data_IF_805301360768
#
_entry.id   IF_805301360768
#
_cell.length_a   1.000
_cell.length_b   1.000
_cell.length_c   1.000
_cell.angle_alpha   90.00
_cell.angle_beta   90.00
_cell.angle_gamma   90.00
#
_symmetry.space_group_name_H-M   'P 1'
#
loop_
_entity.id
_entity.type
_entity.pdbx_description
1 polymer ?
#
# COMPACT_ATOMS: atom_id res chain seq x y z
N UNK A 1 -31.19 -29.99 5.19
CA UNK A 1 -30.89 -29.16 4.30
C UNK A 1 -30.69 -27.77 4.95
N UNK A 2 -29.68 -26.73 5.23
CA UNK A 2 -29.48 -25.71 5.08
C UNK A 2 -30.07 -24.57 3.83
N UNK A 3 -30.90 -24.02 3.93
CA UNK A 3 -31.35 -22.99 2.76
C UNK A 3 -30.56 -22.60 2.58
N UNK A 4 -30.82 -21.81 0.57
CA UNK A 4 -29.88 -21.40 0.72
C UNK A 4 -30.09 -19.89 0.85
N UNK A 5 -31.34 -19.31 1.39
CA UNK A 5 -31.76 -17.92 1.83
C UNK A 5 -30.77 -17.77 3.37
N UNK A 6 -31.12 -18.87 4.15
CA UNK A 6 -30.61 -18.77 5.71
C UNK A 6 -28.91 -18.81 5.73
N UNK A 7 -28.32 -19.61 4.15
CA UNK A 7 -26.64 -19.35 4.15
C UNK A 7 -26.55 -18.22 3.95
N UNK A 8 -27.36 -17.34 3.18
CA UNK A 8 -27.20 -15.96 2.13
C UNK A 8 -26.82 -15.03 3.61
N UNK A 9 -28.09 -14.88 4.49
CA UNK A 9 -28.40 -14.23 5.63
C UNK A 9 -27.29 -14.30 6.58
N UNK A 10 -26.89 -15.34 6.75
CA UNK A 10 -25.74 -16.13 7.51
C UNK A 10 -24.32 -15.42 7.26
N UNK A 11 -23.58 -15.68 5.83
CA UNK A 11 -22.76 -14.95 5.43
C UNK A 11 -23.34 -13.10 5.36
N UNK A 12 -24.13 -12.45 5.46
CA UNK A 12 -24.32 -10.97 5.45
C UNK A 12 -24.62 -10.40 7.06
N UNK A 13 -24.91 -11.55 8.48
CA UNK A 13 -24.48 -11.49 9.34
C UNK A 13 -23.04 -11.26 9.96
N UNK A 14 -22.53 -12.49 9.49
CA UNK A 14 -20.73 -12.91 9.64
C UNK A 14 -19.72 -11.91 8.91
N UNK A 15 -21.01 -10.79 7.95
CA UNK A 15 -19.40 -9.94 7.38
C UNK A 15 -19.74 -8.96 8.00
N UNK A 16 -20.78 -8.76 8.77
CA UNK A 16 -21.23 -7.28 9.52
C UNK A 16 -20.43 -7.53 10.81
N UNK A 17 -20.20 -8.72 11.09
CA UNK A 17 -19.59 -8.69 12.54
C UNK A 17 -18.42 -8.70 12.46
N UNK A 18 -17.30 -9.56 11.52
CA UNK A 18 -16.48 -9.59 11.00
C UNK A 18 -16.09 -7.71 10.79
N UNK A 19 -16.40 -6.99 9.66
CA UNK A 19 -16.30 -5.56 10.20
C UNK A 19 -16.32 -4.69 11.41
N UNK A 20 -17.12 -5.49 12.51
CA UNK A 20 -16.78 -4.80 13.73
C UNK A 20 -15.58 -5.06 14.54
N UNK A 21 -15.49 -6.09 14.40
CA UNK A 21 -14.21 -6.86 14.72
C UNK A 21 -13.06 -6.34 14.38
N UNK A 22 -13.26 -5.95 12.73
CA UNK A 22 -11.73 -5.25 12.32
C UNK A 22 -11.99 -3.85 12.55
N UNK A 23 -12.89 -2.98 12.81
CA UNK A 23 -13.27 -1.81 13.62
C UNK A 23 -12.30 -1.33 15.02
N UNK A 24 -13.00 -2.49 15.68
CA UNK A 24 -12.16 -2.59 17.05
C UNK A 24 -10.94 -2.62 17.46
N UNK A 25 -10.03 -3.99 16.15
CA UNK A 25 -8.59 -4.12 15.74
C UNK A 25 -8.33 -2.70 15.84
N UNK A 26 -8.76 -2.19 14.64
CA UNK A 26 -7.96 -0.67 14.42
C UNK A 26 -8.07 0.18 15.27
N UNK A 27 -9.01 0.51 15.90
CA UNK A 27 -9.05 1.46 17.30
C UNK A 27 -8.65 0.79 18.29
N UNK A 28 -7.78 -0.20 18.64
CA UNK A 28 -6.82 -0.94 19.64
C UNK A 28 -7.38 -1.99 20.67
N UNK A 29 -8.31 -1.68 20.83
CA UNK A 29 -9.41 -2.42 21.45
C UNK A 29 -8.91 -3.82 21.67
N UNK A 30 -9.12 -4.28 20.39
CA UNK A 30 -8.51 -6.00 20.01
C UNK A 30 -7.36 -5.83 19.80
N UNK A 31 -6.31 -6.41 19.96
CA UNK A 31 -4.90 -6.61 19.95
C UNK A 31 -4.51 -7.40 18.83
N UNK A 32 -5.12 -7.91 18.16
CA UNK A 32 -5.36 -9.34 17.20
C UNK A 32 -5.93 -9.09 16.06
N UNK A 33 -5.71 -9.43 15.03
CA UNK A 33 -5.97 -8.90 13.75
C UNK A 33 -7.35 -10.37 13.89
N UNK A 34 -8.67 -10.24 13.17
CA UNK A 34 -9.77 -11.21 12.88
C UNK A 34 -9.71 -11.86 11.87
N UNK A 35 -8.40 -12.95 11.83
CA UNK A 35 -7.74 -13.61 10.90
C UNK A 35 -8.60 -15.00 10.53
N UNK A 36 -9.27 -15.34 11.98
CA UNK A 36 -9.79 -16.59 11.86
C UNK A 36 -11.31 -16.34 11.11
N UNK A 37 -11.61 -15.50 11.63
CA UNK A 37 -13.19 -15.16 11.77
C UNK A 37 -13.54 -14.77 9.95
N UNK A 38 -12.41 -13.81 9.16
CA UNK A 38 -12.16 -13.85 8.06
C UNK A 38 -11.76 -14.99 7.20
N UNK A 39 -11.04 -16.25 7.66
CA UNK A 39 -11.25 -17.05 6.59
C UNK A 39 -12.08 -18.21 6.79
N UNK A 40 -12.88 -17.93 8.06
CA UNK A 40 -14.05 -18.73 8.05
C UNK A 40 -14.79 -17.98 7.36
N UNK A 41 -15.43 -16.50 7.32
CA UNK A 41 -16.34 -15.85 6.12
C UNK A 41 -15.81 -16.45 4.75
N UNK A 42 -14.72 -16.57 4.39
CA UNK A 42 -13.92 -16.45 3.16
C UNK A 42 -14.40 -18.23 2.41
N UNK A 43 -14.21 -19.09 3.37
CA UNK A 43 -14.91 -20.13 2.97
C UNK A 43 -16.17 -20.65 2.78
N UNK A 44 -17.32 -20.08 3.82
CA UNK A 44 -18.23 -19.79 3.32
C UNK A 44 -18.49 -19.35 2.33
N UNK A 45 -17.97 -18.28 2.05
CA UNK A 45 -18.20 -17.61 0.53
C UNK A 45 -18.15 -18.10 -0.86
N UNK A 46 -16.81 -19.07 -0.67
CA UNK A 46 -15.96 -19.92 -1.58
C UNK A 46 -17.15 -20.98 -1.90
N UNK A 47 -18.09 -21.85 -0.55
CA UNK A 47 -18.70 -23.05 -0.20
C UNK A 47 -19.66 -22.51 -0.99
N UNK A 48 -20.48 -21.74 -0.98
CA UNK A 48 -21.60 -20.98 -1.33
C UNK A 48 -21.74 -20.81 -2.95
N UNK A 49 -20.34 -20.50 -3.75
CA UNK A 49 -20.66 -19.82 -5.04
C UNK A 49 -20.20 -21.17 -5.70
N UNK A 50 -19.45 -22.79 -5.49
CA UNK A 50 -19.47 -23.74 -5.61
C UNK A 50 -20.80 -24.28 -5.93
N UNK A 51 -22.22 -23.96 -5.26
CA UNK A 51 -23.33 -24.58 -5.57
C UNK A 51 -23.91 -23.95 -6.32
N UNK A 52 -24.80 -24.59 -7.35
CA UNK A 52 -25.69 -23.75 -8.98
C UNK A 52 -26.76 -22.84 -7.87
N UNK A 53 -26.85 -21.88 -7.46
CA UNK A 53 -28.19 -21.31 -7.13
C UNK A 53 -29.05 -21.12 -8.74
N UNK A 54 -30.44 -21.89 -7.96
CA UNK A 54 -31.20 -21.92 -9.35
C UNK A 54 -32.36 -20.67 -9.43
N UNK A 55 -31.97 -19.91 -8.33
CA UNK A 55 -32.84 -18.42 -8.04
C UNK A 55 -31.83 -17.25 -8.42
N UNK A 56 -32.38 -16.62 -9.84
CA UNK A 56 -31.82 -15.55 -9.82
C UNK A 56 -31.81 -14.31 -9.01
N UNK A 57 -32.53 -14.31 -8.13
CA UNK A 57 -32.57 -13.16 -6.63
C UNK A 57 -31.49 -13.53 -5.97
N UNK A 58 -31.20 -14.93 -5.87
CA UNK A 58 -29.96 -15.30 -4.72
C UNK A 58 -28.58 -14.93 -5.19
N UNK A 59 -28.62 -15.01 -6.29
CA UNK A 59 -27.51 -15.23 -7.60
C UNK A 59 -27.25 -13.92 -7.47
N UNK A 60 -27.43 -12.90 -7.21
CA UNK A 60 -27.66 -11.38 -7.26
C UNK A 60 -27.08 -10.76 -6.02
N UNK A 61 -28.39 -11.48 -5.15
CA UNK A 61 -27.66 -11.22 -3.28
C UNK A 61 -26.48 -11.69 -3.31
N UNK A 62 -26.22 -13.36 -3.26
CA UNK A 62 -24.81 -13.64 -3.35
C UNK A 62 -23.47 -12.93 -4.22
N UNK A 63 -23.97 -12.61 -5.28
CA UNK A 63 -22.90 -11.46 -6.07
C UNK A 63 -22.58 -10.47 -5.26
N UNK A 64 -23.97 -9.52 -4.91
CA UNK A 64 -23.65 -8.46 -3.99
C UNK A 64 -22.89 -8.72 -2.83
N UNK A 65 -23.28 -9.39 -1.93
CA UNK A 65 -22.25 -10.25 -0.70
C UNK A 65 -20.99 -10.23 -0.91
N UNK A 66 -20.33 -11.01 -2.38
CA UNK A 66 -19.27 -11.30 -2.59
C UNK A 66 -18.24 -10.19 -3.13
N UNK A 67 -18.99 -9.50 -3.71
CA UNK A 67 -18.41 -8.48 -4.03
C UNK A 67 -18.03 -7.12 -2.97
N UNK A 68 -18.78 -7.02 -1.67
CA UNK A 68 -18.83 -6.07 -0.37
C UNK A 68 -17.66 -6.98 0.29
N UNK A 69 -17.93 -8.17 0.29
CA UNK A 69 -16.65 -9.08 1.13
C UNK A 69 -14.93 -8.93 0.61
N UNK A 70 -14.80 -8.73 -0.54
CA UNK A 70 -13.70 -8.58 -1.65
C UNK A 70 -13.13 -7.38 -1.54
N UNK A 71 -14.22 -6.36 -1.50
CA UNK A 71 -14.03 -4.68 -0.80
C UNK A 71 -13.67 -4.53 0.99
N UNK A 72 -14.35 -5.31 1.38
CA UNK A 72 -13.46 -4.89 2.97
C UNK A 72 -12.19 -5.65 2.82
N UNK A 73 -12.17 -6.78 2.35
CA UNK A 73 -10.81 -7.66 2.48
C UNK A 73 -9.46 -7.10 1.66
N UNK A 74 -9.97 -5.88 0.40
CA UNK A 74 -8.92 -5.39 0.21
C UNK A 74 -8.64 -4.02 0.87
N UNK A 75 -9.56 -3.37 1.69
CA UNK A 75 -9.69 -2.43 2.26
C UNK A 75 -8.65 -2.46 3.57
N UNK A 76 -9.33 -3.52 4.11
CA UNK A 76 -8.56 -3.85 6.03
C UNK A 76 -7.30 -4.31 5.41
N UNK A 77 -6.80 -5.48 4.47
CA UNK A 77 -5.20 -5.95 3.89
C UNK A 77 -4.38 -4.55 3.78
N UNK A 78 -5.21 -3.24 3.09
CA UNK A 78 -4.22 -2.18 2.95
C UNK A 78 -4.38 -1.18 3.93
N UNK A 79 -5.08 -1.05 5.32
CA UNK A 79 -4.89 -0.48 6.50
C UNK A 79 -4.17 -0.95 7.36
N UNK A 80 -4.19 -2.68 7.74
CA UNK A 80 -3.10 -3.42 8.12
C UNK A 80 -1.85 -3.05 7.98
N UNK A 81 -1.37 -3.07 6.28
CA UNK A 81 -0.67 -2.71 5.88
C UNK A 81 -0.03 -0.86 6.08
N UNK A 82 -1.12 -0.13 5.95
CA UNK A 82 -1.12 0.83 6.35
C UNK A 82 -0.70 1.06 7.93
N UNK A 83 -0.91 0.31 9.08
CA UNK A 83 -0.60 0.65 9.91
C UNK A 83 0.60 -0.10 10.64
N UNK A 84 0.97 -0.84 9.85
CA UNK A 84 2.78 -1.88 9.87
C UNK A 84 3.43 -0.75 9.85
N UNK A 85 3.47 -0.05 8.27
CA UNK A 85 4.13 0.87 7.94
C UNK A 85 3.82 2.31 8.12
N UNK A 86 3.49 2.40 9.41
CA UNK A 86 2.76 3.24 10.58
C UNK A 86 2.38 4.90 9.46
N UNK A 87 2.05 4.96 8.30
CA UNK A 87 1.06 5.50 7.64
C UNK A 87 -0.16 5.78 8.33
N UNK A 88 -0.68 4.89 9.15
CA UNK A 88 -1.76 5.32 10.19
C UNK A 88 -1.38 4.89 11.54
N UNK A 89 -1.30 5.69 12.54
CA UNK A 89 -1.28 5.14 13.96
C UNK A 89 -2.84 5.62 14.15
N UNK A 90 -2.64 5.24 16.25
CA UNK A 90 -4.03 5.23 17.00
C UNK A 90 -3.71 6.41 18.08
N UNK A 91 -4.39 7.29 17.80
CA UNK A 91 -4.79 8.46 18.56
C UNK A 91 -4.48 8.12 20.08
N UNK A 92 -4.87 9.12 21.06
CA UNK A 92 -5.01 8.47 22.67
C UNK A 92 -6.19 8.80 22.74
N UNK A 93 -7.30 8.82 21.81
CA UNK A 93 -8.49 8.17 21.91
C UNK A 93 -8.78 6.64 21.30
N UNK A 94 -7.51 6.30 20.55
CA UNK A 94 -7.93 4.98 19.77
C UNK A 94 -8.83 5.48 18.42
N UNK A 95 -8.70 6.22 17.74
CA UNK A 95 -9.14 6.89 16.66
C UNK A 95 -7.92 6.51 15.92
N UNK A 96 -8.79 5.84 14.48
CA UNK A 96 -7.35 5.76 13.35
C UNK A 96 -7.42 7.18 13.01
N UNK A 97 -6.23 8.00 12.99
CA UNK A 97 -5.64 9.01 12.24
C UNK A 97 -4.75 8.55 11.64
N UNK A 98 -4.52 8.76 10.27
CA UNK A 98 -3.78 9.19 9.05
C UNK A 98 -2.74 9.71 9.61
N UNK A 99 -1.34 8.99 10.08
CA UNK A 99 -0.14 9.75 10.48
C UNK A 99 0.08 10.33 8.57
N UNK A 100 0.74 11.51 8.81
CA UNK A 100 1.75 11.71 7.97
C UNK A 100 3.39 10.44 7.98
N UNK A 101 2.66 9.32 7.66
CA UNK A 101 4.21 8.47 7.41
C UNK A 101 4.92 8.67 8.23
N UNK A 102 5.82 7.30 8.80
CA UNK A 102 7.23 7.65 9.06
C UNK A 102 7.99 8.14 7.19
N UNK A 103 8.86 8.89 7.57
CA UNK A 103 9.27 9.58 6.07
C UNK A 103 9.90 8.10 5.19
N UNK A 104 9.17 7.65 4.17
CA UNK A 104 9.03 6.61 3.28
C UNK A 104 10.63 7.35 2.76
N UNK A 105 11.68 6.89 2.27
CA UNK A 105 12.44 7.48 2.00
C UNK A 105 12.08 8.10 0.66
N UNK A 106 12.56 10.10 0.89
CA UNK A 106 11.94 10.86 -0.14
C UNK A 106 12.05 10.24 -1.43
N UNK A 107 12.84 9.64 -1.42
CA UNK A 107 12.60 8.71 -3.19
C UNK A 107 12.84 7.37 -3.11
N UNK A 108 11.66 6.43 -3.77
CA UNK A 108 11.88 5.39 -3.84
C UNK A 108 13.30 4.75 -4.24
N UNK A 109 13.54 3.61 -3.61
CA UNK A 109 14.98 2.80 -4.08
C UNK A 109 15.11 2.63 -5.59
N UNK A 110 14.12 2.41 -5.99
CA UNK A 110 13.78 1.64 -7.76
C UNK A 110 14.23 3.09 -8.85
N UNK A 111 13.63 4.17 -8.16
CA UNK A 111 13.80 5.95 -8.72
C UNK A 111 15.56 5.82 -9.01
N UNK A 112 16.16 5.78 -7.13
CA UNK A 112 17.52 6.65 -7.31
C UNK A 112 18.28 5.02 -8.47
N UNK A 113 18.17 4.03 -8.12
CA UNK A 113 19.16 3.24 -9.38
C UNK A 113 18.58 3.57 -10.76
N UNK A 114 17.56 4.44 -11.40
CA UNK A 114 17.30 4.58 -12.66
C UNK A 114 18.33 6.02 -12.67
N UNK A 115 17.84 6.67 -12.00
CA UNK A 115 18.83 7.63 -12.20
C UNK A 115 20.04 7.50 -12.07
N UNK A 116 20.29 7.15 -11.34
CA UNK A 116 22.08 6.51 -11.39
C UNK A 116 22.75 5.60 -12.61
N UNK A 117 22.05 5.41 -13.34
CA UNK A 117 21.91 4.20 -14.56
C UNK A 117 21.89 5.20 -15.85
N UNK A 118 21.00 5.89 -15.89
CA UNK A 118 20.75 7.44 -16.56
C UNK A 118 22.04 8.01 -15.96
N UNK A 119 22.12 8.83 -15.26
CA UNK A 119 23.87 9.45 -15.29
C UNK A 119 24.97 8.65 -15.63
N UNK A 120 25.40 7.42 -15.71
CA UNK A 120 26.20 6.48 -15.93
C UNK A 120 26.40 6.67 -17.47
N UNK A 121 24.99 6.32 -18.27
CA UNK A 121 25.03 6.50 -19.70
C UNK A 121 25.22 7.64 -20.20
N UNK A 122 24.85 8.76 -19.55
CA UNK A 122 24.92 9.86 -19.90
C UNK A 122 26.57 10.72 -19.94
N UNK A 123 27.25 10.04 -18.91
CA UNK A 123 28.65 10.35 -18.72
C UNK A 123 29.70 9.43 -19.57
N UNK A 124 28.78 7.95 -19.76
CA UNK A 124 29.71 7.18 -20.72
C UNK A 124 29.66 8.21 -22.18
N UNK A 125 29.08 8.30 -22.64
CA UNK A 125 27.83 9.27 -23.93
C UNK A 125 29.05 11.02 -23.90
N UNK A 126 29.42 11.33 -23.23
CA UNK A 126 30.48 12.56 -22.69
C UNK A 126 31.63 11.91 -22.66
N UNK A 127 31.95 10.56 -22.47
CA UNK A 127 33.71 10.62 -22.56
C UNK A 127 33.97 10.91 -20.99
N UNK A 128 33.54 10.41 -19.85
CA UNK A 128 33.96 10.63 -18.47
C UNK A 128 33.51 9.15 -18.01
N UNK A 129 35.18 8.64 -17.79
CA UNK A 129 34.74 7.35 -16.79
C UNK A 129 34.17 7.46 -15.78
N UNK A 130 33.27 6.77 -15.24
CA UNK A 130 32.94 6.20 -13.83
C UNK A 130 33.30 5.36 -13.00
N UNK A 131 33.35 5.22 -11.83
CA UNK A 131 34.17 3.83 -11.24
C UNK A 131 32.92 3.90 -10.34
N UNK A 132 32.57 2.12 -10.27
CA UNK A 132 31.31 2.19 -9.08
C UNK A 132 31.70 2.34 -7.67
N UNK A 133 32.28 2.81 -7.23
CA UNK A 133 32.50 3.32 -6.10
C UNK A 133 31.92 4.62 -6.46
N UNK A 134 32.06 5.74 -7.19
CA UNK A 134 31.32 6.83 -7.34
C UNK A 134 29.91 6.82 -7.43
N UNK A 135 29.78 5.94 -8.03
CA UNK A 135 28.26 5.92 -8.14
C UNK A 135 27.39 5.17 -6.58
N UNK A 136 28.33 4.54 -5.59
CA UNK A 136 27.51 4.32 -4.66
C UNK A 136 27.55 5.45 -3.57
N UNK A 137 29.11 6.45 -3.95
CA UNK A 137 28.65 7.47 -2.99
C UNK A 137 27.90 8.49 -3.36
N UNK A 138 27.38 8.58 -4.75
CA UNK A 138 26.54 9.47 -5.33
C UNK A 138 25.19 8.93 -5.13
N UNK A 139 24.90 7.64 -4.63
CA UNK A 139 23.50 6.94 -4.36
C UNK A 139 23.01 7.37 -2.76
N UNK A 140 24.10 7.27 -1.81
CA UNK A 140 24.24 7.88 -0.31
C UNK A 140 23.95 9.44 -0.20
N UNK A 141 24.59 9.94 -1.23
CA UNK A 141 24.47 11.30 -1.42
C UNK A 141 22.80 11.95 -1.51
N UNK A 142 22.59 11.45 -2.93
CA UNK A 142 21.67 11.59 -3.00
C UNK A 142 20.24 11.37 -2.21
N UNK A 143 20.07 10.44 -1.54
CA UNK A 143 18.99 10.09 -0.18
C UNK A 143 18.96 11.12 0.96
N UNK A 144 20.56 11.38 1.05
CA UNK A 144 20.59 12.44 2.22
C UNK A 144 20.09 13.44 2.03
N UNK A 145 20.54 14.05 0.68
CA UNK A 145 19.65 15.53 0.14
C UNK A 145 18.40 15.43 -0.24
N UNK A 146 17.46 14.19 -0.47
CA UNK A 146 15.95 13.47 -0.72
C UNK A 146 15.54 14.56 1.18
N UNK A 147 15.87 13.86 1.71
CA UNK A 147 15.57 14.20 3.42
C UNK A 147 15.96 15.50 3.34
N UNK A 148 16.79 16.36 3.23
CA UNK A 148 17.16 17.49 3.06
C UNK A 148 16.12 18.24 2.65
N UNK A 149 15.77 18.10 1.44
CA UNK A 149 14.54 18.65 0.63
C UNK A 149 13.30 18.64 0.87
N UNK A 150 13.10 17.09 1.34
CA UNK A 150 11.40 17.25 1.44
C UNK A 150 11.48 17.69 3.23
N UNK A 151 12.26 17.62 3.97
CA UNK A 151 12.15 18.46 5.11
C UNK A 151 12.18 20.09 5.42
N UNK A 152 12.79 20.52 4.53
CA UNK A 152 12.85 21.97 4.07
C UNK A 152 11.25 22.50 3.02
N UNK A 153 11.26 21.96 1.92
CA UNK A 153 10.22 22.31 1.28
C UNK A 153 8.61 21.66 1.58
N UNK A 154 8.54 20.40 2.79
CA UNK A 154 7.20 19.92 3.02
C UNK A 154 6.61 18.93 1.96
N UNK A 155 7.74 18.66 0.56
CA UNK A 155 7.33 18.10 -0.21
C UNK A 155 7.40 16.57 0.37
N UNK A 156 6.39 15.51 -0.23
CA UNK A 156 6.18 14.22 -0.07
C UNK A 156 7.08 13.49 -0.78
N UNK A 157 7.43 13.82 -1.75
CA UNK A 157 8.31 12.96 -2.92
C UNK A 157 9.02 14.29 -3.56
N UNK A 158 10.44 13.40 -3.38
CA UNK A 158 11.40 14.17 -4.50
C UNK A 158 11.70 13.25 -5.63
N UNK A 159 11.97 14.11 -6.46
CA UNK A 159 12.07 13.34 -8.11
C UNK A 159 13.91 13.98 -8.92
N UNK A 160 14.49 12.77 -8.72
CA UNK A 160 15.71 13.42 -9.37
C UNK A 160 15.71 13.36 -10.86
N UNK A 161 16.19 14.19 -11.46
CA UNK A 161 16.20 13.84 -13.23
C UNK A 161 17.41 14.11 -13.40
N UNK A 162 18.18 13.03 -14.17
CA UNK A 162 19.37 13.91 -15.31
C UNK A 162 19.28 14.94 -16.62
N UNK A 163 20.15 15.53 -16.44
CA UNK A 163 20.13 16.48 -17.70
C UNK A 163 21.27 16.77 -18.22
N UNK A 164 21.70 17.18 -19.53
CA UNK A 164 22.93 17.60 -19.82
C UNK A 164 22.63 18.96 -20.29
N UNK A 165 23.95 19.74 -19.57
CA UNK A 165 24.14 21.13 -19.73
C UNK A 165 25.67 21.47 -20.16
N UNK A 166 25.84 22.01 -20.27
CA UNK A 166 27.45 22.31 -21.47
C UNK A 166 27.93 21.18 -21.49
N UNK A 167 27.38 20.16 -22.54
CA UNK A 167 28.39 18.82 -22.36
C UNK A 167 28.52 18.06 -21.21
N UNK A 168 27.89 18.58 -20.05
CA UNK A 168 28.03 17.47 -19.09
C UNK A 168 27.01 16.84 -18.13
N UNK A 169 26.60 15.79 -17.65
CA UNK A 169 25.31 15.43 -17.30
C UNK A 169 24.99 16.01 -15.46
N UNK A 170 24.03 16.98 -14.92
CA UNK A 170 23.85 16.96 -13.65
C UNK A 170 22.41 16.22 -13.18
N UNK A 171 22.47 16.11 -12.00
CA UNK A 171 20.67 16.09 -11.56
C UNK A 171 20.65 17.04 -11.04
N UNK A 172 18.82 16.94 -11.17
CA UNK A 172 18.10 18.30 -11.04
C UNK A 172 17.00 17.48 -10.27
N UNK A 173 16.87 18.16 -9.06
CA UNK A 173 15.88 17.81 -8.11
C UNK A 173 14.28 18.60 -8.46
N UNK A 174 13.51 17.67 -8.50
CA UNK A 174 11.55 18.20 -8.55
C UNK A 174 11.17 17.79 -7.41
N UNK A 175 9.77 18.72 -7.06
CA UNK A 175 9.24 18.26 -6.10
C UNK A 175 8.06 17.69 -6.82
N UNK A 176 7.15 16.59 -6.10
CA UNK A 176 5.98 15.77 -6.34
C UNK A 176 4.84 15.70 -5.95
#
# INVERSE_FOLDING_TARGET
MTNIKDALDRIESDLGDLKREYDLFFQGVRRTEPQEERRILEWMVKRLGQRKLPNTKDQFRFGALQSRFFSYFNLWTRMVRDLEEGRIARDTGGNLVRTKGPPGEPVPPDHLDQVLTQLQNARRECGISTEEKDLHALREMLKVRASELADRSGARQIEFRVTIEGGKPKIKAGFR
#
